data_IF_105757713567
#
_entry.id   IF_105757713567
#
_cell.length_a   1.000
_cell.length_b   1.000
_cell.length_c   1.000
_cell.angle_alpha   90.00
_cell.angle_beta   90.00
_cell.angle_gamma   90.00
#
_symmetry.space_group_name_H-M   'P 1'
#
loop_
_entity.id
_entity.type
_entity.pdbx_description
1 polymer ?
#
# COMPACT_ATOMS: atom_id res chain seq x y z
N UNK A 1 -9.28 8.88 14.13
CA UNK A 1 -7.80 8.74 13.36
C UNK A 1 -7.20 7.43 13.65
N UNK A 2 -6.92 6.33 12.32
CA UNK A 2 -6.35 5.05 12.81
C UNK A 2 -4.99 5.31 12.47
N UNK A 3 -4.31 4.31 13.47
CA UNK A 3 -2.77 4.39 13.11
C UNK A 3 -2.24 2.96 12.92
N UNK A 4 -1.65 2.25 11.95
CA UNK A 4 -1.08 0.95 11.61
C UNK A 4 0.41 1.47 11.32
N UNK A 5 1.13 0.66 12.21
CA UNK A 5 2.68 0.21 11.95
C UNK A 5 2.74 -1.20 11.33
N UNK A 6 3.63 -1.48 10.71
CA UNK A 6 3.77 -2.80 10.32
C UNK A 6 5.39 -2.31 9.55
N UNK A 7 6.20 -3.88 10.30
CA UNK A 7 7.64 -4.03 9.59
C UNK A 7 7.38 -5.74 9.23
N UNK A 8 8.51 -5.67 7.90
CA UNK A 8 8.78 -6.61 7.61
C UNK A 8 10.81 -6.79 7.12
N UNK A 9 11.04 -7.83 7.99
CA UNK A 9 12.47 -7.99 7.21
C UNK A 9 12.52 -8.85 5.82
N UNK A 10 13.59 -8.42 5.37
CA UNK A 10 13.57 -9.28 4.01
C UNK A 10 14.99 -9.17 3.55
N UNK A 11 15.43 -10.94 3.13
CA UNK A 11 16.97 -10.76 2.82
C UNK A 11 17.49 -10.57 1.46
N UNK A 12 16.99 -8.97 1.32
CA UNK A 12 17.73 -8.85 0.41
C UNK A 12 17.95 -6.68 0.60
N UNK A 13 19.28 -6.81 -0.65
CA UNK A 13 19.39 -5.41 -0.52
C UNK A 13 18.60 -4.10 -0.56
N UNK A 14 18.46 -3.13 0.42
CA UNK A 14 17.60 -1.84 0.09
C UNK A 14 17.02 -1.82 -1.37
N UNK A 15 18.92 -1.62 -2.16
CA UNK A 15 18.84 -1.16 -4.00
C UNK A 15 17.34 -2.39 -4.39
N UNK A 16 17.44 -3.74 -4.13
CA UNK A 16 16.58 -4.21 -5.05
C UNK A 16 15.19 -4.11 -3.93
N UNK A 17 15.20 -4.11 -2.82
CA UNK A 17 13.62 -3.57 -2.04
C UNK A 17 13.18 -2.47 -2.85
N UNK A 18 14.20 -1.27 -2.87
CA UNK A 18 13.61 0.02 -3.69
C UNK A 18 13.04 0.02 -5.19
N UNK A 19 14.12 -1.11 -5.79
CA UNK A 19 13.28 -1.31 -7.40
C UNK A 19 12.16 -2.01 -7.40
N UNK A 20 12.00 -3.01 -6.37
CA UNK A 20 10.30 -3.58 -6.00
C UNK A 20 9.24 -2.62 -6.18
N UNK A 21 9.60 -2.35 -4.93
CA UNK A 21 8.59 -1.11 -4.64
C UNK A 21 8.19 0.62 -5.12
N UNK A 22 9.10 0.73 -5.77
CA UNK A 22 9.35 2.23 -6.64
C UNK A 22 8.47 1.92 -7.57
N UNK A 23 8.32 0.52 -7.85
CA UNK A 23 7.15 0.41 -9.26
C UNK A 23 6.08 0.14 -9.29
N UNK A 24 4.96 1.11 -9.75
CA UNK A 24 3.40 0.90 -9.48
C UNK A 24 3.07 -0.52 -9.64
N UNK A 25 3.62 -0.97 -10.63
CA UNK A 25 2.38 -2.39 -11.25
C UNK A 25 3.09 -3.41 -9.99
N UNK A 26 3.89 -3.80 -9.58
CA UNK A 26 4.41 -4.82 -8.38
C UNK A 26 3.80 -4.85 -7.07
N UNK A 27 2.82 -3.85 -6.67
CA UNK A 27 1.63 -3.39 -6.18
C UNK A 27 0.73 -4.41 -6.56
N UNK A 28 0.31 -4.52 -7.51
CA UNK A 28 -0.60 -6.00 -7.97
C UNK A 28 -0.33 -7.07 -7.74
N UNK A 29 0.79 -7.86 -7.96
CA UNK A 29 1.64 -8.84 -7.21
C UNK A 29 1.43 -9.11 -6.13
N UNK A 30 1.15 -8.21 -5.26
CA UNK A 30 1.23 -8.31 -3.99
C UNK A 30 0.13 -7.93 -3.40
N UNK A 31 -1.35 -7.81 -3.61
CA UNK A 31 -2.07 -7.75 -3.32
C UNK A 31 -3.28 -8.45 -3.65
N UNK A 32 -3.99 -9.12 -2.55
CA UNK A 32 -4.87 -10.42 -2.73
C UNK A 32 -6.08 -10.32 -4.10
N UNK A 33 -6.07 -11.10 -4.63
CA UNK A 33 -6.86 -11.04 -5.83
C UNK A 33 -8.37 -11.00 -5.73
N UNK A 34 -8.91 -11.60 -4.43
CA UNK A 34 -10.45 -11.59 -3.86
C UNK A 34 -10.72 -10.07 -3.43
N UNK A 35 -9.92 -9.00 -3.59
CA UNK A 35 -10.15 -7.81 -3.55
C UNK A 35 -10.57 -7.18 -5.13
N UNK A 36 -10.15 -7.56 -5.95
CA UNK A 36 -10.34 -7.35 -7.11
C UNK A 36 -9.54 -5.52 -7.10
N UNK A 37 -8.74 -5.82 -7.07
CA UNK A 37 -7.69 -4.36 -7.20
C UNK A 37 -6.86 -5.09 -8.01
N UNK A 38 -6.73 -3.53 -9.28
CA UNK A 38 -5.31 -3.96 -9.90
C UNK A 38 -5.67 -1.96 -10.67
N UNK A 39 -4.25 -1.78 -11.16
CA UNK A 39 -3.66 -0.87 -11.87
C UNK A 39 -4.11 -0.21 -12.96
N UNK A 40 -5.00 0.08 -13.27
CA UNK A 40 -5.42 0.75 -14.69
C UNK A 40 -4.22 1.81 -15.23
N UNK A 41 -4.09 3.03 -14.88
CA UNK A 41 -2.95 4.36 -14.83
C UNK A 41 -1.77 4.63 -14.17
N UNK A 42 -0.34 4.33 -14.45
CA UNK A 42 0.93 4.78 -13.56
C UNK A 42 1.71 5.18 -14.29
N UNK A 43 2.64 5.77 -13.94
CA UNK A 43 3.97 6.11 -14.62
C UNK A 43 4.92 4.70 -15.27
N UNK A 44 4.87 5.46 -16.54
CA UNK A 44 6.08 3.90 -16.74
C UNK A 44 7.68 4.34 -16.12
N UNK A 45 7.88 3.09 -15.26
CA UNK A 45 8.49 3.18 -14.56
C UNK A 45 8.81 3.44 -13.47
N UNK A 46 9.57 4.32 -12.32
CA UNK A 46 9.69 4.40 -10.77
C UNK A 46 8.72 6.09 -11.03
N UNK A 47 8.28 5.60 -9.41
CA UNK A 47 7.60 6.62 -8.81
C UNK A 47 8.35 7.91 -8.72
N UNK A 48 7.59 9.03 -8.65
CA UNK A 48 8.46 10.23 -8.57
C UNK A 48 7.12 11.63 -7.83
N UNK A 49 7.73 12.50 -7.03
CA UNK A 49 7.02 13.02 -6.39
C UNK A 49 5.63 13.81 -7.06
N UNK A 50 4.37 13.83 -6.98
CA UNK A 50 3.73 14.68 -7.80
C UNK A 50 2.53 13.02 -9.08
N UNK A 51 3.02 12.09 -8.87
CA UNK A 51 3.01 11.28 -9.65
C UNK A 51 1.57 10.62 -9.19
N UNK A 52 0.40 10.31 -10.24
CA UNK A 52 -0.77 9.83 -10.06
C UNK A 52 -0.89 8.46 -10.67
N UNK A 53 -1.38 7.77 -9.72
CA UNK A 53 -1.87 6.39 -10.28
C UNK A 53 -3.03 5.91 -9.68
N UNK A 54 -3.26 5.24 -10.49
CA UNK A 54 -4.96 4.91 -10.38
C UNK A 54 -5.02 3.60 -10.74
N UNK A 55 -6.03 2.98 -9.72
CA UNK A 55 -6.23 1.33 -8.95
C UNK A 55 -8.06 2.00 -9.88
N UNK A 56 -8.18 0.59 -9.89
CA UNK A 56 -9.78 -0.19 -9.90
C UNK A 56 -9.88 -1.02 -8.72
N UNK A 57 -10.69 -0.98 -7.70
CA UNK A 57 -11.27 -1.83 -6.60
C UNK A 57 -12.50 -2.19 -6.81
N UNK A 58 -12.47 -3.35 -6.97
CA UNK A 58 -14.44 -4.01 -6.95
C UNK A 58 -14.53 -4.10 -5.71
N UNK A 59 -15.72 -3.54 -5.55
CA UNK A 59 -16.15 -3.36 -4.20
C UNK A 59 -17.29 -4.66 -4.07
N UNK A 60 -17.93 -5.09 -4.93
CA UNK A 60 -19.03 -6.22 -5.35
C UNK A 60 -19.38 -6.56 -6.82
N UNK A 61 -19.86 -7.71 -6.74
CA UNK A 61 -19.81 -8.02 -8.48
C UNK A 61 -20.00 -7.00 -9.87
N UNK A 62 -20.95 -6.11 -9.17
CA UNK A 62 -21.31 -4.99 -9.87
C UNK A 62 -20.86 -3.46 -9.87
N UNK A 63 -19.98 -3.58 -8.73
CA UNK A 63 -19.72 -2.25 -8.10
C UNK A 63 -18.15 -2.20 -8.00
N UNK A 64 -17.53 -1.49 -9.16
CA UNK A 64 -15.93 -1.03 -8.82
C UNK A 64 -15.82 0.56 -8.92
N UNK A 65 -15.06 0.83 -7.48
CA UNK A 65 -14.38 2.27 -7.39
C UNK A 65 -13.12 2.33 -8.16
N UNK A 66 -12.71 3.87 -8.46
CA UNK A 66 -11.35 4.30 -8.54
C UNK A 66 -10.67 4.09 -7.20
N UNK A 67 -9.69 3.90 -6.92
CA UNK A 67 -8.63 4.66 -6.33
C UNK A 67 -7.40 5.33 -6.85
N UNK A 68 -7.71 6.37 -6.37
CA UNK A 68 -6.53 7.60 -7.21
C UNK A 68 -5.61 7.85 -5.82
N UNK A 69 -4.00 7.29 -6.18
CA UNK A 69 -2.94 7.97 -5.46
C UNK A 69 -2.43 8.94 -5.72
N UNK A 70 -1.32 9.60 -5.27
CA UNK A 70 -0.76 10.53 -5.51
C UNK A 70 0.40 10.80 -4.56
N UNK A 71 1.56 10.29 -4.96
CA UNK A 71 2.70 9.79 -4.69
C UNK A 71 3.43 11.73 -4.01
N UNK A 72 3.55 11.69 -2.96
CA UNK A 72 3.80 12.89 -2.18
C UNK A 72 4.98 13.54 -2.32
N UNK A 73 5.55 12.28 -1.81
CA UNK A 73 7.24 13.09 -1.44
C UNK A 73 8.11 11.34 -2.06
N UNK A 74 9.24 11.53 -2.42
CA UNK A 74 10.12 10.90 -2.28
C UNK A 74 11.38 11.03 -1.94
N UNK A 75 12.32 9.94 -1.37
CA UNK A 75 13.70 10.31 -0.48
C UNK A 75 14.25 8.75 -1.38
N UNK A 76 14.56 8.82 -2.59
CA UNK A 76 15.09 7.93 -3.29
C UNK A 76 16.14 6.58 -2.66
N UNK A 77 15.42 5.34 -2.64
CA UNK A 77 16.29 4.28 -2.04
C UNK A 77 15.77 4.35 -0.44
N UNK A 78 15.36 5.09 -0.48
CA UNK A 78 15.04 5.53 1.05
C UNK A 78 13.59 5.09 1.80
N UNK A 79 12.79 6.13 1.26
CA UNK A 79 11.40 6.37 1.38
C UNK A 79 10.25 6.91 0.64
N UNK A 80 9.26 6.52 0.45
CA UNK A 80 7.75 7.69 -0.12
C UNK A 80 7.24 7.57 0.73
N UNK A 81 5.74 8.75 0.11
CA UNK A 81 4.63 8.38 0.93
C UNK A 81 3.66 8.78 -0.34
N UNK A 82 2.95 7.93 -0.26
CA UNK A 82 1.89 8.12 -1.11
C UNK A 82 0.16 8.39 -0.53
N UNK A 83 -0.23 9.26 -1.28
CA UNK A 83 -2.03 9.52 -0.38
C UNK A 83 -2.92 9.20 -1.12
N UNK A 84 -4.31 8.79 -0.79
CA UNK A 84 -5.41 8.82 -1.15
C UNK A 84 -5.88 9.92 -2.01
N UNK A 85 -5.94 10.06 -3.24
CA UNK A 85 -6.80 11.40 -4.02
C UNK A 85 -8.31 11.32 -3.86
N UNK A 86 -8.55 9.76 -4.23
CA UNK A 86 -9.94 9.87 -4.43
C UNK A 86 -10.03 8.34 -3.84
N UNK A 87 -10.97 7.93 -3.01
CA UNK A 87 -11.07 5.89 -2.62
C UNK A 87 -12.36 5.88 -1.78
N UNK A 88 -11.93 4.82 -1.15
CA UNK A 88 -12.83 4.19 -0.08
C UNK A 88 -12.48 4.69 1.37
N UNK A 89 -11.02 5.39 1.32
CA UNK A 89 -11.25 5.98 2.92
C UNK A 89 -11.63 7.73 2.72
N UNK A 90 -11.92 8.40 3.60
CA UNK A 90 -11.77 9.35 4.10
C UNK A 90 -10.62 9.95 3.61
N UNK A 91 -9.49 9.36 4.52
CA UNK A 91 -8.09 10.07 4.91
C UNK A 91 -7.32 9.16 4.70
N UNK A 92 -5.95 8.94 3.63
CA UNK A 92 -5.27 7.99 4.10
C UNK A 92 -3.89 8.28 3.00
N UNK A 93 -2.99 8.26 4.62
CA UNK A 93 -1.58 8.72 4.33
C UNK A 93 -0.70 7.57 4.36
N UNK A 94 0.25 7.04 3.47
CA UNK A 94 0.85 5.77 3.75
C UNK A 94 2.36 5.82 3.46
N UNK A 95 3.34 5.92 4.25
CA UNK A 95 4.60 6.55 4.61
C UNK A 95 5.52 4.96 4.07
N UNK A 96 6.43 4.12 2.93
CA UNK A 96 6.99 3.06 2.90
C UNK A 96 8.51 3.83 3.10
N UNK A 97 9.00 3.26 4.10
CA UNK A 97 10.36 3.37 4.51
C UNK A 97 11.30 1.65 4.51
N UNK A 98 13.08 2.42 4.47
CA UNK A 98 13.51 0.89 3.54
C UNK A 98 14.71 1.43 5.02
N UNK A 99 15.24 0.33 5.41
CA UNK A 99 16.35 0.23 6.49
C UNK A 99 16.87 -0.65 6.38
N UNK A 100 18.34 -0.69 5.85
CA UNK A 100 19.11 -1.40 5.81
C UNK A 100 20.02 -1.71 7.13
N UNK A 101 20.10 -3.26 7.03
CA UNK A 101 20.13 -4.20 8.39
C UNK A 101 21.22 -5.26 8.05
N UNK A 102 21.64 -5.60 9.19
CA UNK A 102 22.40 -6.92 8.82
C UNK A 102 22.00 -7.62 8.54
N UNK A 103 22.04 -8.13 6.96
CA UNK A 103 21.91 -9.31 6.55
C UNK A 103 20.61 -9.05 5.19
N UNK A 104 20.41 -7.69 5.65
CA UNK A 104 19.07 -7.67 4.87
C UNK A 104 18.25 -6.10 4.87
N UNK A 105 17.11 -5.81 4.62
CA UNK A 105 16.30 -4.56 4.85
C UNK A 105 15.34 -4.68 5.17
N UNK A 106 15.29 -3.75 6.22
CA UNK A 106 13.78 -3.58 7.24
C UNK A 106 13.00 -2.75 6.68
N UNK A 107 11.42 -3.06 6.13
CA UNK A 107 10.68 -2.19 5.34
C UNK A 107 9.57 -2.40 6.39
N UNK A 108 9.17 -0.96 6.33
CA UNK A 108 8.22 -0.28 7.64
C UNK A 108 6.83 0.54 7.11
N UNK A 109 6.16 -0.15 6.90
CA UNK A 109 4.71 0.36 6.65
C UNK A 109 4.17 1.43 7.94
N UNK A 110 3.93 2.94 7.60
CA UNK A 110 3.08 3.33 8.79
C UNK A 110 1.98 3.72 7.53
N UNK A 111 0.65 4.02 8.08
CA UNK A 111 -0.40 4.30 7.55
C UNK A 111 -1.04 5.24 8.68
N UNK A 112 -1.37 6.33 8.30
CA UNK A 112 -2.64 6.88 9.58
C UNK A 112 -3.61 6.98 8.05
N UNK A 113 -5.05 6.31 8.77
CA UNK A 113 -6.26 6.58 7.61
C UNK A 113 -7.49 6.82 8.57
N UNK A 114 -8.51 7.22 7.90
CA UNK A 114 -9.71 7.04 8.12
C UNK A 114 -11.25 6.74 7.46
N UNK A 115 -12.03 6.17 7.89
CA UNK A 115 -13.13 5.76 7.22
C UNK A 115 -13.62 6.64 6.72
N UNK A 116 -14.69 6.27 5.74
CA UNK A 116 -15.67 7.35 5.36
C UNK A 116 -17.01 7.21 6.45
N UNK A 117 -17.57 8.62 6.39
CA UNK A 117 -18.93 8.51 7.20
C UNK A 117 -18.41 9.12 8.71
N UNK A 118 -17.75 8.50 9.05
CA UNK A 118 -17.42 9.04 10.84
C UNK A 118 -18.20 10.16 11.33
N UNK A 119 -18.69 10.15 12.95
CA UNK A 119 -19.09 8.72 13.69
C UNK A 119 -19.51 7.74 13.17
N UNK A 120 -20.78 7.89 12.43
CA UNK A 120 -21.94 7.08 12.06
C UNK A 120 -21.35 6.00 11.33
N UNK A 121 -19.79 5.69 10.72
CA UNK A 121 -19.66 4.40 9.93
C UNK A 121 -18.80 3.60 11.47
N UNK A 122 -18.69 4.29 12.32
CA UNK A 122 -17.70 3.36 13.49
C UNK A 122 -17.99 2.00 13.74
N UNK A 123 -19.40 1.10 13.65
CA UNK A 123 -19.36 0.07 14.03
C UNK A 123 -18.59 -0.59 12.50
N UNK A 124 -19.72 0.06 11.05
CA UNK A 124 -19.20 -0.71 10.10
C UNK A 124 -17.47 -0.87 9.97
N UNK A 125 -16.46 0.20 10.32
CA UNK A 125 -15.65 0.66 10.70
C UNK A 125 -14.61 -1.01 10.83
N UNK A 126 -15.18 -0.38 12.56
CA UNK A 126 -14.84 -1.74 13.55
C UNK A 126 -14.44 -3.47 13.15
N UNK A 127 -15.76 -3.83 12.29
CA UNK A 127 -16.08 -4.91 12.09
C UNK A 127 -16.14 -5.22 10.63
N UNK A 128 -15.58 -4.59 9.71
CA UNK A 128 -15.25 -4.75 8.27
C UNK A 128 -13.91 -4.14 7.82
N UNK A 129 -13.58 -2.62 8.13
CA UNK A 129 -12.85 -2.14 7.44
C UNK A 129 -11.89 -2.03 8.14
N UNK A 130 -11.36 -2.10 8.84
CA UNK A 130 -10.32 -2.29 10.29
C UNK A 130 -9.82 -3.63 9.74
N UNK A 131 -10.32 -4.80 9.92
CA UNK A 131 -9.80 -6.34 9.65
C UNK A 131 -9.25 -6.42 8.60
N UNK A 132 -10.15 -5.90 7.60
CA UNK A 132 -10.40 -6.23 6.19
C UNK A 132 -8.50 -5.09 5.48
N UNK A 133 -8.73 -4.64 6.34
CA UNK A 133 -7.03 -3.22 5.83
C UNK A 133 -5.88 -4.33 6.62
N UNK A 134 -6.09 -4.77 7.99
CA UNK A 134 -4.94 -5.34 8.49
C UNK A 134 -4.58 -6.71 7.58
N UNK A 135 -5.67 -7.42 7.01
CA UNK A 135 -5.76 -8.52 6.29
C UNK A 135 -4.94 -8.47 5.33
N UNK A 136 -4.76 -6.94 4.64
CA UNK A 136 -4.27 -6.95 2.87
C UNK A 136 -2.52 -6.69 3.49
N UNK A 137 -2.44 -6.00 4.77
CA UNK A 137 -0.79 -6.38 5.00
C UNK A 137 -0.24 -7.58 5.33
N UNK A 138 -1.25 -8.51 6.01
CA UNK A 138 -0.37 -9.65 6.64
C UNK A 138 -0.33 -10.22 4.91
N UNK A 139 -1.47 -10.40 4.51
CA UNK A 139 -1.37 -10.95 2.69
C UNK A 139 0.60 -10.43 2.27
N UNK A 140 0.41 -9.54 2.15
CA UNK A 140 1.13 -8.76 1.19
C UNK A 140 2.39 -9.30 1.78
N UNK A 141 2.77 -9.51 3.51
CA UNK A 141 4.02 -9.69 4.52
C UNK A 141 4.15 -11.33 3.71
N UNK A 142 3.27 -11.59 3.75
CA UNK A 142 3.21 -13.25 3.33
C UNK A 142 3.79 -13.40 2.10
N UNK A 143 3.18 -12.72 0.85
CA UNK A 143 3.94 -13.50 -0.33
C UNK A 143 5.07 -12.09 -1.01
N UNK A 144 5.40 -10.98 -0.35
CA UNK A 144 6.70 -10.79 -0.06
C UNK A 144 8.22 -11.44 0.20
N UNK A 145 7.49 -12.50 1.34
CA UNK A 145 8.15 -13.30 2.13
C UNK A 145 8.43 -14.20 1.11
N UNK A 146 7.68 -15.08 0.73
CA UNK A 146 7.45 -15.88 -0.33
C UNK A 146 8.53 -16.05 -1.97
N UNK A 147 8.55 -14.18 -2.14
CA UNK A 147 8.50 -13.59 -3.80
C UNK A 147 9.78 -13.51 -3.81
N UNK A 148 11.08 -13.04 -2.22
CA UNK A 148 11.87 -12.92 -2.43
C UNK A 148 12.77 -14.19 -1.40
N UNK A 149 12.24 -15.05 -0.80
CA UNK A 149 12.72 -16.71 -0.31
C UNK A 149 13.56 -17.40 -1.55
N UNK A 150 13.25 -16.93 -2.99
CA UNK A 150 13.95 -17.57 -3.90
C UNK A 150 15.27 -17.23 -4.13
#
# INVERSE_FOLDING_TARGET
MEHIVQEQFLPISRAEAWEFFSHPLNLDKITPDELGFSTVSCPDGAIYPGAIIIHRLQLAPFLAIPWVTEIKAVDEGFSFVDEQRFGPYRFWHHRHSFEETEGGVLIRDEVHWKAPFEPFSAPVKALFVKPRTLAIFEHRKQVLADYFSE
#
